data_IF_428768336990
#
_entry.id   IF_428768336990
#
_cell.length_a   1.000
_cell.length_b   1.000
_cell.length_c   1.000
_cell.angle_alpha   90.00
_cell.angle_beta   90.00
_cell.angle_gamma   90.00
#
_symmetry.space_group_name_H-M   'P 1'
#
loop_
_entity.id
_entity.type
_entity.pdbx_description
1 polymer ?
#
# COMPACT_ATOMS: atom_id res chain seq x y z
N UNK A 1 -28.29 -7.87 -0.55
CA UNK A 1 -27.30 -8.39 0.38
C UNK A 1 -26.29 -7.53 0.94
N UNK A 2 -26.38 -7.50 2.21
CA UNK A 2 -25.75 -6.81 3.11
C UNK A 2 -24.28 -6.96 2.99
N UNK A 3 -23.75 -6.24 2.63
CA UNK A 3 -22.31 -5.94 2.76
C UNK A 3 -21.31 -6.39 3.52
N UNK A 4 -20.38 -6.50 3.77
CA UNK A 4 -20.05 -7.37 5.35
C UNK A 4 -19.30 -5.99 5.74
N UNK A 5 -19.08 -5.07 5.16
CA UNK A 5 -17.71 -3.50 5.30
C UNK A 5 -19.08 -2.87 6.03
N UNK A 6 -20.63 -3.06 5.77
CA UNK A 6 -21.44 -1.55 5.80
C UNK A 6 -21.56 -1.57 7.97
N UNK A 7 -21.54 -0.39 7.98
CA UNK A 7 -21.01 0.32 8.86
C UNK A 7 -19.99 0.01 9.52
N UNK A 8 -18.93 -0.53 9.03
CA UNK A 8 -17.52 -0.72 9.59
C UNK A 8 -16.56 0.52 9.35
N UNK A 9 -15.64 0.90 10.42
CA UNK A 9 -14.61 1.75 10.35
C UNK A 9 -13.99 1.35 9.77
N UNK A 10 -13.05 1.80 8.17
CA UNK A 10 -12.06 1.64 8.10
C UNK A 10 -10.85 2.93 7.81
N UNK A 11 -9.72 2.95 8.33
CA UNK A 11 -8.45 4.11 7.96
C UNK A 11 -7.68 4.05 6.72
N UNK A 12 -7.89 4.55 6.04
CA UNK A 12 -6.63 4.66 4.74
C UNK A 12 -5.49 5.24 4.80
N UNK A 13 -4.37 5.17 5.03
CA UNK A 13 -3.51 6.39 4.61
C UNK A 13 -3.38 6.71 3.30
N UNK A 14 -2.53 7.60 3.13
CA UNK A 14 -2.45 8.42 1.41
C UNK A 14 -3.71 7.80 0.80
N UNK A 15 -4.98 8.56 1.14
CA UNK A 15 -6.28 8.53 0.25
C UNK A 15 -6.56 8.94 -0.77
N UNK A 16 -5.67 10.61 -0.68
CA UNK A 16 -5.77 11.56 -1.74
C UNK A 16 -5.54 11.08 -3.23
N UNK A 17 -5.23 10.13 -3.28
CA UNK A 17 -4.83 9.58 -5.08
C UNK A 17 -4.67 8.08 -4.95
N UNK A 18 -4.39 7.47 -6.12
CA UNK A 18 -3.94 6.47 -7.01
C UNK A 18 -4.51 5.17 -6.03
N UNK A 19 -3.72 4.19 -5.54
CA UNK A 19 -4.48 2.77 -4.43
C UNK A 19 -5.14 3.06 -3.64
N UNK A 20 -5.12 4.42 -2.98
CA UNK A 20 -5.24 4.39 -1.70
C UNK A 20 -6.93 5.49 -1.65
N UNK A 21 -7.01 6.56 -3.09
CA UNK A 21 -8.58 6.48 -3.63
C UNK A 21 -9.41 5.50 -4.07
N UNK A 22 -8.39 4.56 -4.87
CA UNK A 22 -9.30 3.77 -5.47
C UNK A 22 -9.84 2.21 -4.08
N UNK A 23 -8.78 2.43 -3.31
CA UNK A 23 -9.32 1.57 -1.67
C UNK A 23 -10.51 2.60 -1.11
N UNK A 24 -10.70 3.88 -1.26
CA UNK A 24 -11.78 4.47 -0.50
C UNK A 24 -12.79 4.20 -1.42
N UNK A 25 -13.22 4.17 -2.82
CA UNK A 25 -13.81 3.39 -3.72
C UNK A 25 -14.94 2.32 -3.11
N UNK A 26 -13.45 1.36 -3.23
CA UNK A 26 -13.98 0.37 -2.98
C UNK A 26 -15.16 -0.47 -1.55
N UNK A 27 -14.10 0.57 -0.66
CA UNK A 27 -15.39 0.60 0.56
C UNK A 27 -16.09 1.01 1.01
N UNK A 28 -16.10 1.86 0.02
CA UNK A 28 -17.80 3.16 -0.31
C UNK A 28 -19.10 2.55 -0.62
N UNK A 29 -18.70 1.60 -1.82
CA UNK A 29 -19.14 0.60 -2.74
C UNK A 29 -19.84 -0.51 -1.36
N UNK A 30 -18.91 -0.42 -0.50
CA UNK A 30 -19.28 -1.49 0.72
C UNK A 30 -20.01 -0.74 1.79
N UNK A 31 -20.33 0.29 1.76
CA UNK A 31 -21.05 1.08 2.96
C UNK A 31 -20.35 1.59 4.04
N UNK A 32 -18.74 0.99 4.26
CA UNK A 32 -18.54 1.08 5.18
C UNK A 32 -18.14 2.85 5.40
N UNK A 33 -17.90 3.31 7.04
CA UNK A 33 -17.49 4.22 7.07
C UNK A 33 -15.55 5.13 6.95
N UNK A 34 -15.68 5.77 6.28
CA UNK A 34 -14.32 6.03 5.98
C UNK A 34 -13.36 7.04 6.83
N UNK A 35 -12.09 7.00 7.15
CA UNK A 35 -11.67 7.84 7.35
C UNK A 35 -10.14 7.89 6.68
N UNK A 36 -9.91 8.98 6.00
CA UNK A 36 -9.24 9.18 4.60
C UNK A 36 -8.02 10.30 5.55
N UNK A 37 -7.18 9.70 4.93
CA UNK A 37 -5.94 10.49 5.75
C UNK A 37 -4.91 10.73 4.50
N UNK A 38 -4.27 11.81 4.56
CA UNK A 38 -3.01 12.29 3.58
C UNK A 38 -2.43 13.29 4.00
N UNK A 39 -1.19 14.37 3.64
CA UNK A 39 -0.72 15.34 3.45
C UNK A 39 -1.27 16.91 3.09
N UNK A 40 -1.97 16.29 2.10
CA UNK A 40 -2.96 17.13 1.44
C UNK A 40 -4.28 17.48 1.30
N UNK A 41 -4.54 18.67 2.54
CA UNK A 41 -6.52 18.91 2.28
C UNK A 41 -7.39 18.48 1.08
N UNK A 42 -6.28 19.13 0.23
CA UNK A 42 -7.34 19.47 -1.23
C UNK A 42 -7.86 18.02 -1.61
N UNK A 43 -6.47 17.28 -1.88
CA UNK A 43 -6.67 16.15 -2.28
C UNK A 43 -7.71 15.00 -1.71
N UNK A 44 -7.83 15.28 -0.17
CA UNK A 44 -8.60 14.75 0.98
C UNK A 44 -10.07 14.82 0.62
N UNK A 45 -10.41 16.52 0.25
CA UNK A 45 -11.88 16.82 0.01
C UNK A 45 -12.17 16.81 -1.00
N UNK A 46 -11.93 16.43 -2.24
CA UNK A 46 -12.11 16.07 -3.21
C UNK A 46 -12.74 14.22 -3.46
N UNK A 47 -11.87 13.49 -2.87
CA UNK A 47 -12.28 12.26 -2.80
C UNK A 47 -13.62 12.02 -1.52
N UNK A 48 -13.57 12.81 -0.66
CA UNK A 48 -14.52 12.81 0.62
C UNK A 48 -16.10 13.35 -0.16
N UNK A 49 -15.64 14.97 -0.87
CA UNK A 49 -17.15 14.96 -1.78
C UNK A 49 -17.59 13.90 -2.97
N UNK A 50 -16.60 13.07 -3.43
CA UNK A 50 -16.94 12.49 -4.46
C UNK A 50 -17.88 10.69 -3.55
N UNK A 51 -17.39 10.74 -2.48
CA UNK A 51 -17.96 9.57 -1.58
C UNK A 51 -19.04 9.85 -0.56
N UNK A 52 -18.96 10.84 -0.12
CA UNK A 52 -19.52 11.80 0.68
C UNK A 52 -21.76 10.96 0.49
N UNK A 53 -22.04 11.28 -0.41
CA UNK A 53 -23.26 10.56 -0.81
C UNK A 53 -23.56 9.16 -1.36
N UNK A 54 -22.29 8.44 -0.76
CA UNK A 54 -22.66 6.68 -0.27
C UNK A 54 -22.02 6.28 1.04
N UNK A 55 -21.29 6.89 1.73
CA UNK A 55 -20.69 6.45 2.85
C UNK A 55 -20.43 7.72 3.84
N UNK A 56 -20.25 7.62 5.01
CA UNK A 56 -19.58 9.18 6.20
C UNK A 56 -18.41 8.70 5.56
N UNK A 57 -17.67 9.70 5.81
CA UNK A 57 -16.22 10.39 5.60
C UNK A 57 -15.73 11.11 6.40
N UNK A 58 -14.79 10.87 6.77
CA UNK A 58 -13.45 11.69 7.84
C UNK A 58 -12.16 11.89 7.19
N UNK A 59 -12.06 12.95 6.91
CA UNK A 59 -11.06 13.61 6.34
C UNK A 59 -9.42 13.89 7.58
N UNK A 60 -8.30 13.42 7.37
CA UNK A 60 -7.54 14.22 8.22
C UNK A 60 -6.41 14.58 7.65
N UNK A 61 -6.29 15.49 7.65
CA UNK A 61 -4.38 16.26 6.57
C UNK A 61 -3.61 15.89 8.24
N UNK A 62 -2.40 15.34 7.85
CA UNK A 62 -1.00 14.06 8.33
C UNK A 62 -0.44 14.09 7.51
N UNK A 63 0.69 14.19 8.24
CA UNK A 63 1.72 13.77 7.90
C UNK A 63 2.30 12.29 9.09
N UNK A 64 2.05 10.99 8.09
CA UNK A 64 2.43 9.60 8.42
C UNK A 64 3.80 9.48 9.66
N UNK A 65 4.87 10.02 8.93
CA UNK A 65 6.21 9.99 9.45
C UNK A 65 6.01 10.90 11.01
N UNK A 66 4.91 11.60 11.45
CA UNK A 66 4.31 12.46 12.58
C UNK A 66 3.65 10.87 14.02
N UNK A 67 4.87 10.72 14.35
CA UNK A 67 4.01 9.68 15.58
C UNK A 67 2.70 10.02 16.12
N UNK A 68 3.08 11.16 16.77
CA UNK A 68 1.91 11.84 17.66
C UNK A 68 0.29 12.36 16.69
N UNK A 69 0.60 12.33 15.22
CA UNK A 69 -0.72 12.57 14.37
C UNK A 69 -1.13 11.10 14.37
N UNK A 70 -0.34 10.14 14.28
CA UNK A 70 -0.24 8.81 13.81
C UNK A 70 -1.38 8.39 15.22
N UNK A 71 -1.66 8.54 16.33
CA UNK A 71 -2.29 8.11 17.30
C UNK A 71 -3.18 9.24 17.44
N UNK A 72 -3.46 10.01 17.11
CA UNK A 72 -4.51 11.16 16.94
C UNK A 72 -5.86 10.76 16.07
N UNK A 73 -4.99 10.30 14.78
CA UNK A 73 -5.48 9.23 13.50
C UNK A 73 -6.63 8.59 14.25
N UNK A 74 -6.40 7.82 14.97
CA UNK A 74 -7.11 6.41 15.55
C UNK A 74 -7.96 7.19 16.22
N UNK A 75 -7.67 7.72 17.44
CA UNK A 75 -8.82 9.01 18.31
C UNK A 75 -9.93 9.60 17.69
N UNK A 76 -9.46 10.18 16.40
CA UNK A 76 -10.80 11.30 15.53
C UNK A 76 -11.33 9.86 14.75
N UNK A 77 -10.56 8.74 14.50
CA UNK A 77 -12.00 7.47 14.15
C UNK A 77 -12.68 6.96 14.87
N UNK A 78 -12.21 6.97 16.30
CA UNK A 78 -13.00 5.97 17.20
C UNK A 78 -14.30 6.87 17.93
N UNK A 79 -13.31 8.16 18.31
CA UNK A 79 -14.43 9.71 18.53
C UNK A 79 -15.88 9.84 17.36
N UNK A 80 -15.15 9.94 16.37
CA UNK A 80 -15.90 9.90 14.98
C UNK A 80 -17.41 8.66 15.26
N UNK A 81 -16.57 7.82 14.86
CA UNK A 81 -17.71 6.52 13.79
C UNK A 81 -17.66 5.35 15.80
N UNK A 82 -16.92 5.60 17.08
CA UNK A 82 -17.12 4.66 17.71
C UNK A 82 -16.68 3.15 18.02
N UNK A 83 -15.94 3.23 16.83
CA UNK A 83 -14.77 2.09 16.83
C UNK A 83 -13.89 1.98 15.34
N UNK A 84 -13.15 1.46 15.35
CA UNK A 84 -12.33 1.00 13.98
C UNK A 84 -12.20 -0.79 14.01
N UNK A 85 -12.19 -0.79 12.82
CA UNK A 85 -12.35 -2.33 12.16
C UNK A 85 -11.23 -2.34 11.40
N UNK A 86 -10.94 -1.53 10.50
CA UNK A 86 -9.82 -2.03 9.46
C UNK A 86 -8.76 -0.98 9.57
N UNK A 87 -7.85 -1.14 9.40
CA UNK A 87 -6.16 -0.53 9.08
C UNK A 87 -5.76 -0.41 8.21
N UNK A 88 -5.71 0.12 6.64
CA UNK A 88 -4.98 0.57 5.56
C UNK A 88 -3.83 1.10 5.36
N UNK A 89 -2.61 0.38 5.79
CA UNK A 89 -1.36 1.00 5.90
C UNK A 89 -1.12 1.45 4.20
N UNK A 90 -1.35 1.88 3.14
CA UNK A 90 -1.34 2.54 1.99
C UNK A 90 -0.43 3.63 1.74
N UNK A 91 0.04 4.79 2.56
CA UNK A 91 0.84 5.72 2.67
C UNK A 91 2.05 5.71 2.27
N UNK A 92 2.94 6.38 1.07
CA UNK A 92 4.31 5.04 0.68
C UNK A 92 4.77 6.37 0.00
N UNK A 93 6.14 6.30 -0.43
CA UNK A 93 6.61 7.28 -1.16
C UNK A 93 8.09 6.83 -1.86
N UNK A 94 8.82 6.89 -2.92
CA UNK A 94 9.88 6.15 -3.28
C UNK A 94 10.94 7.15 -4.11
N UNK A 95 11.67 7.50 -3.42
CA UNK A 95 12.70 8.36 -4.16
C UNK A 95 13.81 7.00 -5.26
N UNK A 96 13.54 7.66 -6.34
CA UNK A 96 14.22 6.62 -7.34
C UNK A 96 15.86 7.04 -7.75
N UNK A 97 16.76 5.83 -7.82
CA UNK A 97 18.30 6.23 -8.23
C UNK A 97 19.04 5.24 -7.37
N UNK A 98 20.02 5.27 -8.03
CA UNK A 98 21.03 4.74 -7.15
C UNK A 98 21.69 5.71 -6.31
N UNK A 99 21.54 4.34 -4.82
CA UNK A 99 22.28 5.07 -3.66
C UNK A 99 23.36 5.94 -3.15
N UNK A 100 23.76 5.95 -4.23
CA UNK A 100 24.86 6.81 -4.44
C UNK A 100 24.51 8.31 -4.56
N UNK A 101 23.48 8.41 -4.98
CA UNK A 101 22.81 9.50 -5.80
C UNK A 101 21.72 10.20 -4.93
N UNK A 102 21.36 9.55 -3.83
CA UNK A 102 20.04 10.05 -2.91
C UNK A 102 20.59 10.80 -2.15
N UNK A 103 20.00 11.52 -1.60
CA UNK A 103 20.21 12.36 -0.54
C UNK A 103 19.98 11.58 0.53
N UNK A 104 20.44 11.48 1.78
CA UNK A 104 20.84 10.70 2.77
C UNK A 104 19.34 11.19 3.44
N UNK A 105 18.69 12.55 3.56
CA UNK A 105 17.58 12.69 4.15
C UNK A 105 16.04 12.35 3.42
N UNK A 106 16.56 12.11 1.90
CA UNK A 106 15.31 11.33 1.70
C UNK A 106 15.50 9.97 1.48
N UNK A 107 16.37 8.81 1.56
CA UNK A 107 16.83 8.15 2.50
C UNK A 107 16.03 7.56 3.87
N UNK A 108 16.07 8.28 4.83
CA UNK A 108 15.51 8.62 6.07
C UNK A 108 13.73 8.63 5.96
N UNK A 109 13.65 9.59 4.86
CA UNK A 109 12.15 9.69 4.87
C UNK A 109 11.09 8.70 3.99
N UNK A 110 12.33 7.91 3.74
CA UNK A 110 11.40 6.62 2.74
C UNK A 110 11.24 5.47 3.86
N UNK A 111 12.76 5.51 4.43
CA UNK A 111 12.20 4.10 5.90
C UNK A 111 10.65 5.03 7.06
N UNK A 112 11.27 6.44 7.20
CA UNK A 112 9.97 6.73 8.05
C UNK A 112 8.37 6.60 7.42
N UNK A 113 8.12 6.84 6.89
CA UNK A 113 6.79 6.89 5.59
C UNK A 113 6.74 5.02 5.53
N UNK A 114 7.45 4.77 4.48
CA UNK A 114 7.20 3.12 3.89
C UNK A 114 7.47 1.79 5.11
N UNK A 115 8.36 2.25 6.04
CA UNK A 115 7.89 1.37 7.23
C UNK A 115 8.04 1.47 8.87
N UNK A 116 8.26 2.58 9.27
CA UNK A 116 8.22 2.98 10.92
C UNK A 116 7.06 3.27 10.72
N UNK A 117 5.92 4.39 10.05
CA UNK A 117 4.69 4.61 10.30
C UNK A 117 3.78 3.59 10.14
N UNK A 118 3.89 2.91 9.24
CA UNK A 118 2.88 1.43 9.10
C UNK A 118 3.27 0.28 10.37
N UNK A 119 4.05 0.41 11.06
CA UNK A 119 4.41 -0.39 12.27
C UNK A 119 4.09 0.14 13.58
N UNK A 120 3.95 1.61 13.46
CA UNK A 120 3.43 2.21 14.49
C UNK A 120 1.96 2.53 14.88
N UNK A 121 1.20 2.61 13.46
CA UNK A 121 -0.29 2.63 13.13
C UNK A 121 -0.38 1.25 14.29
N UNK A 122 0.02 0.19 12.87
CA UNK A 122 -0.34 -0.92 13.31
C UNK A 122 -0.46 -1.12 15.25
N UNK A 123 0.59 -1.23 16.04
CA UNK A 123 0.95 -1.19 17.13
C UNK A 123 -0.21 -0.56 17.53
N UNK A 124 -0.57 0.77 17.43
CA UNK A 124 -1.30 1.24 18.08
C UNK A 124 -2.75 1.62 17.50
N UNK A 125 -3.22 0.54 16.54
CA UNK A 125 -4.14 -0.03 16.17
C UNK A 125 -4.83 -1.04 17.02
N UNK A 126 -3.82 -2.11 17.30
CA UNK A 126 -4.70 -3.54 18.10
C UNK A 126 -5.61 -3.16 19.04
N UNK A 127 -5.06 -2.08 20.15
CA UNK A 127 -6.39 -1.77 21.20
C UNK A 127 -7.50 -1.56 20.28
N UNK A 128 -7.57 -0.81 19.61
CA UNK A 128 -8.70 -0.07 19.37
C UNK A 128 -9.76 -1.67 18.44
N UNK A 129 -8.94 -2.44 17.50
CA UNK A 129 -9.68 -3.44 16.99
C UNK A 129 -9.85 -4.38 17.80
N UNK A 130 -9.47 -4.53 18.81
CA UNK A 130 -9.70 -5.49 19.75
C UNK A 130 -10.80 -4.89 20.80
N UNK A 131 -11.09 -4.06 21.10
CA UNK A 131 -12.08 -3.71 21.34
C UNK A 131 -13.49 -3.52 20.70
N UNK A 132 -13.73 -3.25 18.88
CA UNK A 132 -13.87 -3.73 18.46
C UNK A 132 -14.98 -5.50 18.43
N UNK A 133 -14.09 -6.35 18.66
CA UNK A 133 -14.20 -7.82 18.66
C UNK A 133 -13.51 -8.31 17.60
N UNK A 134 -13.21 -7.46 16.79
CA UNK A 134 -12.30 -8.53 15.83
C UNK A 134 -12.07 -7.15 14.77
N UNK A 135 -11.24 -7.55 13.78
CA UNK A 135 -10.54 -6.53 12.54
C UNK A 135 -9.68 -6.98 12.00
N UNK A 136 -9.03 -6.16 11.12
CA UNK A 136 -7.92 -6.40 9.96
C UNK A 136 -6.98 -5.33 9.76
N UNK A 137 -5.97 -5.53 9.73
CA UNK A 137 -4.92 -4.86 8.77
C UNK A 137 -4.08 -5.09 8.01
N UNK A 138 -4.20 -4.18 6.99
CA UNK A 138 -3.77 -4.53 5.80
C UNK A 138 -2.59 -3.54 5.40
N UNK A 139 -1.52 -3.89 4.77
CA UNK A 139 -0.30 -3.43 4.41
C UNK A 139 -0.05 -3.53 2.37
N UNK A 140 -0.13 -2.37 2.16
CA UNK A 140 0.34 -1.76 0.83
C UNK A 140 1.99 -2.54 0.76
N UNK A 141 2.55 -3.61 0.31
CA UNK A 141 3.69 -3.93 0.11
C UNK A 141 4.05 -3.77 -1.48
N UNK A 142 5.32 -4.37 -2.18
CA UNK A 142 5.06 -3.87 -3.39
C UNK A 142 6.13 -5.57 -4.00
N UNK A 143 6.34 -6.26 -5.07
CA UNK A 143 7.06 -6.93 -5.77
C UNK A 143 8.22 -6.60 -5.25
N UNK A 144 9.17 -5.67 -5.65
CA UNK A 144 9.85 -4.87 -5.02
C UNK A 144 10.54 -5.39 -3.40
N UNK A 145 9.60 -5.61 -2.48
CA UNK A 145 10.01 -6.26 -1.23
C UNK A 145 10.31 -7.91 -1.30
N UNK A 146 9.88 -8.25 -2.36
CA UNK A 146 10.02 -9.86 -2.52
C UNK A 146 11.16 -10.29 -3.06
N UNK A 147 12.00 -9.06 -4.10
CA UNK A 147 12.95 -9.49 -5.30
C UNK A 147 13.58 -7.84 -5.49
N UNK A 148 14.59 -7.56 -4.71
CA UNK A 148 15.30 -6.34 -4.81
C UNK A 148 15.62 -5.70 -6.27
N UNK A 149 15.37 -4.29 -6.42
CA UNK A 149 15.50 -3.57 -7.78
C UNK A 149 16.74 -2.77 -7.49
N UNK A 150 17.34 -2.75 -8.72
CA UNK A 150 18.62 -2.39 -8.32
C UNK A 150 17.58 -0.65 -8.86
N UNK A 151 18.77 0.60 -8.16
CA UNK A 151 18.04 2.13 -8.51
C UNK A 151 16.66 1.78 -7.13
N UNK A 152 16.59 1.44 -6.36
CA UNK A 152 15.47 1.39 -5.53
C UNK A 152 15.87 0.27 -4.09
N UNK A 153 17.35 0.59 -4.03
CA UNK A 153 17.69 -0.19 -2.71
C UNK A 153 17.27 -0.28 -1.55
N UNK A 154 16.58 1.33 -0.91
CA UNK A 154 15.86 1.94 0.24
C UNK A 154 14.64 1.18 0.69
N UNK A 155 13.59 1.73 -0.85
CA UNK A 155 12.59 1.29 -1.36
C UNK A 155 12.17 -0.39 -1.13
N UNK A 156 13.46 -1.10 -1.93
CA UNK A 156 13.36 -2.29 -1.73
C UNK A 156 13.08 -3.14 -0.15
N UNK A 157 14.06 -2.49 0.85
CA UNK A 157 14.41 -2.70 2.48
C UNK A 157 13.32 -2.49 3.09
N UNK A 158 12.23 -1.57 2.46
CA UNK A 158 11.34 -1.14 3.64
C UNK A 158 9.91 -1.65 3.09
N UNK A 159 9.72 -2.49 2.00
CA UNK A 159 8.86 -3.05 1.46
C UNK A 159 9.00 -4.71 1.77
N UNK A 160 10.33 -4.82 2.06
CA UNK A 160 10.86 -6.38 2.25
C UNK A 160 10.67 -6.24 4.03
N UNK A 161 11.05 -5.29 4.74
CA UNK A 161 10.82 -5.29 5.86
C UNK A 161 9.25 -5.13 6.15
N UNK A 162 8.25 -4.35 5.60
CA UNK A 162 7.04 -4.41 6.01
C UNK A 162 6.14 -6.00 5.80
N UNK A 163 6.95 -6.26 4.81
CA UNK A 163 6.47 -7.87 4.38
C UNK A 163 6.51 -8.91 5.03
N UNK A 164 7.83 -8.77 6.08
CA UNK A 164 8.20 -9.59 6.71
C UNK A 164 7.71 -9.39 8.66
N UNK A 165 7.05 -7.96 8.73
CA UNK A 165 6.48 -7.26 9.91
C UNK A 165 5.42 -7.84 9.54
N UNK A 166 4.14 -8.14 8.54
CA UNK A 166 2.56 -8.63 8.50
C UNK A 166 2.90 -9.72 8.93
N UNK A 167 3.86 -10.82 8.53
CA UNK A 167 3.84 -12.02 8.57
C UNK A 167 3.98 -12.50 10.45
N UNK A 168 5.05 -11.80 10.71
CA UNK A 168 5.25 -11.96 11.81
C UNK A 168 4.35 -11.71 12.96
N UNK A 169 3.47 -10.26 12.79
CA UNK A 169 2.33 -9.69 13.76
C UNK A 169 1.13 -10.39 13.34
N UNK A 170 0.90 -11.24 12.01
CA UNK A 170 -0.17 -12.02 11.86
C UNK A 170 -0.35 -13.47 12.75
N UNK A 171 1.03 -14.09 12.96
CA UNK A 171 1.22 -14.68 14.16
C UNK A 171 0.86 -14.32 15.36
N UNK A 172 1.09 -13.35 15.67
CA UNK A 172 0.81 -12.61 17.18
C UNK A 172 -0.23 -12.19 18.00
N UNK A 173 -1.39 -11.83 16.61
CA UNK A 173 -2.41 -11.61 16.69
C UNK A 173 -3.80 -12.55 16.46
N UNK A 174 -3.25 -13.55 16.29
CA UNK A 174 -3.47 -15.04 15.47
C UNK A 174 -5.02 -15.41 16.87
N UNK A 175 -5.29 -15.29 17.79
CA UNK A 175 -5.99 -15.68 18.59
C UNK A 175 -6.95 -14.48 19.34
N UNK A 176 -6.66 -13.28 18.54
CA UNK A 176 -7.33 -11.61 18.93
C UNK A 176 -8.61 -12.09 17.85
N UNK A 177 -8.74 -12.55 16.77
CA UNK A 177 -9.73 -12.07 15.82
C UNK A 177 -9.33 -10.88 15.13
N UNK A 178 -8.09 -10.85 15.39
CA UNK A 178 -7.51 -9.51 14.40
C UNK A 178 -7.51 -10.32 13.06
N UNK A 179 -6.83 -9.92 12.17
CA UNK A 179 -6.50 -10.55 10.62
C UNK A 179 -5.35 -9.59 10.10
N UNK A 180 -4.20 -9.89 9.71
CA UNK A 180 -3.13 -9.39 9.32
C UNK A 180 -2.39 -9.63 7.78
N UNK A 181 -2.72 -9.03 6.87
CA UNK A 181 -2.23 -9.53 5.91
C UNK A 181 -1.51 -7.97 4.66
N UNK A 182 -0.64 -8.54 3.58
CA UNK A 182 -0.03 -7.88 2.40
C UNK A 182 -0.41 -7.97 1.10
N UNK A 183 -0.74 -7.03 0.46
CA UNK A 183 -0.80 -6.93 -0.66
C UNK A 183 0.48 -6.18 -1.47
N UNK A 184 1.31 -7.10 -2.45
CA UNK A 184 2.60 -6.93 -3.22
C UNK A 184 2.22 -6.44 -4.71
N UNK A 185 1.76 -5.32 -4.83
CA UNK A 185 1.77 -5.14 -6.29
C UNK A 185 3.25 -5.00 -6.97
N UNK A 186 2.95 -5.13 -8.65
CA UNK A 186 4.19 -4.90 -9.43
C UNK A 186 4.16 -3.51 -10.10
N UNK A 187 4.35 -3.01 -10.72
CA UNK A 187 4.02 -1.62 -11.46
C UNK A 187 2.77 -1.78 -11.62
N UNK A 188 2.02 -0.16 -10.87
CA UNK A 188 0.50 0.02 -10.92
C UNK A 188 0.27 1.38 -12.12
N UNK A 189 -0.71 1.22 -12.70
CA UNK A 189 -1.25 2.73 -13.48
C UNK A 189 -1.72 3.56 -12.62
N UNK A 190 -0.64 4.61 -11.95
CA UNK A 190 -1.11 5.52 -11.38
C UNK A 190 0.04 6.43 -11.09
N UNK A 191 0.15 8.22 -11.25
CA UNK A 191 0.70 9.09 -11.08
C UNK A 191 1.87 8.74 -10.33
N UNK A 192 2.09 7.78 -9.33
CA UNK A 192 3.14 7.00 -8.81
C UNK A 192 4.23 6.56 -9.16
N UNK A 193 3.88 6.03 -10.67
CA UNK A 193 5.07 5.50 -11.68
C UNK A 193 4.62 6.65 -12.88
N UNK A 194 3.67 7.11 -13.09
CA UNK A 194 3.62 7.70 -14.83
C UNK A 194 3.94 8.73 -14.52
N UNK A 195 3.79 9.65 -13.25
CA UNK A 195 4.60 11.02 -13.13
C UNK A 195 6.26 11.00 -13.38
N UNK A 196 6.61 10.15 -13.08
CA UNK A 196 8.33 10.15 -12.92
C UNK A 196 8.53 9.11 -14.28
N UNK A 197 7.39 8.28 -15.07
CA UNK A 197 8.10 7.29 -15.43
C UNK A 197 9.46 7.56 -16.24
N UNK A 198 10.04 8.67 -16.31
CA UNK A 198 11.23 8.60 -17.31
C UNK A 198 12.54 8.13 -16.26
N UNK A 199 12.45 8.40 -14.94
CA UNK A 199 13.17 7.54 -13.93
C UNK A 199 12.87 6.55 -13.32
N UNK A 200 11.66 5.76 -13.65
CA UNK A 200 11.75 4.49 -13.83
C UNK A 200 12.07 3.59 -13.93
N UNK A 201 13.15 2.65 -13.58
CA UNK A 201 14.08 1.33 -14.25
C UNK A 201 13.26 0.75 -15.43
N UNK A 202 13.57 0.49 -16.25
CA UNK A 202 13.03 -0.33 -17.65
C UNK A 202 12.22 -1.30 -17.53
N UNK A 203 13.06 -2.06 -16.47
CA UNK A 203 12.64 -3.28 -15.45
C UNK A 203 11.45 -3.78 -15.15
N UNK A 204 10.70 -2.75 -14.38
CA UNK A 204 9.52 -2.60 -13.92
C UNK A 204 8.68 -2.63 -15.42
N UNK A 205 8.69 -2.15 -16.11
CA UNK A 205 7.87 -2.71 -17.72
C UNK A 205 7.97 -3.52 -18.21
N UNK A 206 8.66 -4.07 -17.37
CA UNK A 206 9.08 -6.02 -18.05
C UNK A 206 7.66 -6.90 -17.55
N UNK A 207 6.45 -6.11 -16.57
CA UNK A 207 5.59 -6.65 -16.12
C UNK A 207 4.64 -6.10 -16.30
N UNK A 208 3.20 -6.75 -16.73
CA UNK A 208 1.94 -5.87 -16.87
C UNK A 208 1.58 -5.03 -15.96
N UNK A 209 1.44 -4.03 -15.99
CA UNK A 209 0.65 -3.15 -15.32
C UNK A 209 -0.75 -3.57 -14.26
N UNK A 210 -0.85 -3.06 -13.25
CA UNK A 210 -1.86 -3.60 -12.53
C UNK A 210 -2.88 -2.21 -12.15
N UNK A 211 -4.17 -2.18 -12.61
CA UNK A 211 -4.72 -0.85 -12.43
C UNK A 211 -5.11 -0.60 -10.64
N UNK A 212 -5.26 0.49 -10.01
CA UNK A 212 -5.40 0.89 -8.72
C UNK A 212 -6.63 0.23 -8.07
N UNK A 213 -7.70 -0.17 -8.97
CA UNK A 213 -8.58 -0.89 -9.18
C UNK A 213 -8.75 -2.78 -8.39
N UNK A 214 -8.25 -2.73 -9.16
CA UNK A 214 -7.41 -4.58 -9.27
C UNK A 214 -6.77 -4.39 -7.80
N UNK A 215 -5.85 -3.37 -7.50
CA UNK A 215 -5.16 -3.82 -5.65
C UNK A 215 -6.05 -3.38 -4.91
N UNK A 216 -7.19 -2.06 -4.94
CA UNK A 216 -8.18 -2.32 -4.09
C UNK A 216 -9.11 -3.34 -3.64
N UNK A 217 -9.26 -4.08 -4.75
CA UNK A 217 -10.15 -5.54 -5.01
C UNK A 217 -9.07 -6.37 -3.71
N UNK A 218 -8.07 -6.74 -3.88
CA UNK A 218 -6.74 -7.30 -3.35
C UNK A 218 -7.06 -6.77 -1.84
N UNK A 219 -6.68 -5.45 -1.59
CA UNK A 219 -7.33 -5.02 -0.35
C UNK A 219 -8.12 -5.56 0.14
N UNK A 220 -9.53 -5.51 0.10
CA UNK A 220 -10.72 -6.22 0.17
C UNK A 220 -10.90 -7.34 0.89
N UNK A 221 -10.27 -8.11 -0.34
CA UNK A 221 -10.26 -9.54 -0.06
C UNK A 221 -9.64 -10.06 1.12
N UNK A 222 -7.95 -9.11 1.31
CA UNK A 222 -7.00 -9.48 2.73
C UNK A 222 -8.29 -8.92 4.27
N UNK A 223 -8.94 -7.59 3.57
CA UNK A 223 -9.54 -7.13 4.82
C UNK A 223 -10.62 -8.23 5.48
N UNK A 224 -11.37 -9.11 4.76
CA UNK A 224 -12.17 -10.19 5.01
C UNK A 224 -11.35 -11.19 5.53
N UNK A 225 -10.15 -11.18 5.63
CA UNK A 225 -9.36 -12.60 5.68
C UNK A 225 -9.64 -13.57 4.89
N UNK A 226 -9.96 -13.44 3.46
CA UNK A 226 -9.74 -14.42 2.75
C UNK A 226 -8.71 -14.99 2.49
N UNK A 227 -7.06 -14.24 2.28
CA UNK A 227 -6.37 -14.16 2.15
C UNK A 227 -4.87 -13.60 3.07
N UNK A 228 -3.94 -13.90 2.84
CA UNK A 228 -2.77 -13.21 3.82
C UNK A 228 -1.98 -12.55 3.14
N UNK A 229 -1.81 -12.61 2.19
CA UNK A 229 -0.98 -12.34 0.52
C UNK A 229 -1.37 -12.29 -0.53
N UNK A 230 -1.68 -11.38 -1.15
CA UNK A 230 -1.96 -11.25 -2.33
C UNK A 230 -0.69 -10.76 -3.10
N UNK A 231 -0.03 -11.19 -4.09
CA UNK A 231 0.88 -10.59 -5.31
C UNK A 231 0.29 -10.61 -6.86
N UNK A 232 0.70 -9.67 -7.27
CA UNK A 232 0.17 -9.06 -8.35
C UNK A 232 0.79 -8.42 -9.18
N UNK A 233 1.07 -8.90 -10.32
CA UNK A 233 0.10 -10.39 -10.88
C UNK A 233 0.39 -11.35 -9.87
N UNK A 234 -0.29 -12.30 -10.32
CA UNK A 234 -0.10 -13.73 -9.23
C UNK A 234 1.24 -14.67 -9.83
N UNK A 235 1.43 -14.89 -11.06
CA UNK A 235 1.95 -15.37 -12.28
C UNK A 235 3.63 -14.42 -12.08
N UNK A 236 3.75 -13.51 -11.61
CA UNK A 236 4.83 -12.42 -11.16
C UNK A 236 5.41 -12.79 -9.67
N UNK A 237 4.25 -12.94 -8.74
CA UNK A 237 4.87 -13.25 -7.58
C UNK A 237 5.84 -14.33 -7.10
N UNK A 238 5.43 -15.89 -7.91
CA UNK A 238 5.89 -17.17 -8.01
C UNK A 238 7.47 -16.91 -8.12
N UNK A 239 7.47 -16.45 -9.76
CA UNK A 239 9.26 -15.50 -10.78
C UNK A 239 10.00 -15.06 -9.45
N UNK A 240 9.41 -14.05 -8.99
CA UNK A 240 10.08 -13.00 -8.03
C UNK A 240 10.73 -14.10 -6.91
N UNK A 241 9.65 -15.09 -6.12
CA UNK A 241 10.07 -15.68 -5.21
C UNK A 241 11.15 -16.50 -5.64
N UNK A 242 11.09 -17.11 -6.62
CA UNK A 242 12.21 -17.94 -7.17
C UNK A 242 13.48 -17.05 -7.71
N UNK A 243 13.32 -15.96 -8.13
CA UNK A 243 14.46 -15.02 -8.60
C UNK A 243 15.45 -14.72 -7.07
N UNK A 244 14.82 -14.65 -6.09
CA UNK A 244 15.63 -14.22 -4.49
C UNK A 244 15.81 -15.31 -4.58
N UNK A 245 15.29 -16.57 -4.14
CA UNK A 245 16.11 -17.99 -4.21
C UNK A 245 17.31 -18.38 -4.91
N UNK A 246 17.20 -17.85 -6.17
CA UNK A 246 18.38 -18.07 -7.27
C UNK A 246 19.11 -16.55 -7.55
N UNK A 247 19.78 -16.27 -6.85
CA UNK A 247 20.50 -14.76 -7.58
C UNK A 247 21.65 -14.61 -8.43
N UNK A 248 21.91 -15.88 -9.06
CA UNK A 248 22.93 -16.18 -10.18
C UNK A 248 21.80 -16.00 -11.09
N UNK A 249 20.45 -17.04 -11.40
CA UNK A 249 19.60 -16.89 -12.48
C UNK A 249 18.81 -15.70 -12.41
N UNK A 250 18.80 -15.00 -11.76
CA UNK A 250 18.11 -13.71 -11.84
C UNK A 250 18.96 -12.56 -12.63
N UNK A 251 20.51 -12.70 -12.21
CA UNK A 251 21.47 -11.69 -12.77
C UNK A 251 21.17 -12.18 -14.16
N UNK A 252 21.10 -13.55 -15.27
CA UNK A 252 21.63 -14.00 -16.00
C UNK A 252 20.17 -13.52 -17.15
N UNK A 253 18.84 -13.47 -15.96
CA UNK A 253 17.80 -13.47 -16.78
C UNK A 253 17.22 -11.87 -17.11
N UNK A 254 18.21 -10.73 -16.45
CA UNK A 254 17.86 -9.68 -16.14
C UNK A 254 17.94 -8.90 -17.06
N UNK A 255 18.78 -9.26 -18.06
CA UNK A 255 19.24 -7.88 -19.71
C UNK A 255 18.03 -8.50 -19.86
N UNK A 256 17.33 -9.50 -20.47
CA UNK A 256 16.25 -9.76 -21.11
C UNK A 256 14.83 -8.99 -20.65
N UNK A 257 14.89 -9.36 -19.40
CA UNK A 257 13.46 -8.26 -18.83
C UNK A 257 13.76 -6.70 -19.13
N UNK A 258 15.14 -6.10 -19.11
CA UNK A 258 15.27 -4.84 -19.71
C UNK A 258 15.28 -4.34 -20.60
N UNK A 259 15.62 -5.13 -21.67
CA UNK A 259 15.13 -5.57 -23.07
C UNK A 259 13.58 -4.83 -23.10
N UNK A 260 12.75 -6.15 -22.59
CA UNK A 260 11.43 -6.36 -22.58
C UNK A 260 11.14 -4.90 -21.93
N UNK A 261 11.14 -4.84 -20.73
CA UNK A 261 10.72 -3.38 -19.85
C UNK A 261 10.92 -1.82 -21.14
N UNK A 262 11.80 -1.71 -21.89
CA UNK A 262 12.13 -0.17 -22.56
C UNK A 262 11.65 -0.64 -23.71
N UNK A 263 11.22 -1.55 -24.44
CA UNK A 263 9.95 -1.29 -25.10
C UNK A 263 8.30 -1.19 -24.91
N UNK A 264 8.21 -2.09 -23.67
CA UNK A 264 6.78 -1.90 -22.92
C UNK A 264 6.68 -0.21 -22.54
N UNK A 265 7.44 -0.10 -22.04
CA UNK A 265 7.89 1.42 -21.38
C UNK A 265 7.46 2.63 -22.22
N UNK A 266 8.04 2.73 -23.63
CA UNK A 266 7.99 3.59 -24.99
C UNK A 266 6.31 3.35 -25.05
N UNK A 267 5.53 2.31 -24.96
CA UNK A 267 4.15 2.04 -25.03
C UNK A 267 3.61 3.00 -24.33
N UNK A 268 3.99 3.04 -23.12
CA UNK A 268 3.25 3.98 -21.85
C UNK A 268 3.43 5.01 -22.06
N UNK A 269 4.68 5.83 -22.39
CA UNK A 269 4.97 7.00 -23.02
C UNK A 269 4.37 7.71 -24.09
N UNK A 270 3.87 7.04 -25.10
CA UNK A 270 3.15 7.25 -26.19
C UNK A 270 1.60 7.04 -25.62
N UNK A 271 0.80 6.70 -24.76
CA UNK A 271 -0.39 6.83 -24.48
C UNK A 271 -0.90 8.37 -23.85
N UNK A 272 0.21 9.00 -23.12
CA UNK A 272 0.30 10.02 -22.97
C UNK A 272 0.29 11.58 -23.98
N UNK A 273 0.14 11.16 -25.24
CA UNK A 273 0.67 12.21 -25.66
C UNK A 273 -0.77 12.15 -27.01
#
# INVERSE_FOLDING_TARGET
MNSEFTGKTVIITGASAGVGAACARAFAAQKANLVLSARGQEGLDRIADELSPQCSVLTVAMDVANSEQCMELLAKAEAKFGHVDVLVNNAGMHNRGDLERLDPADVGAMVDINMRAPLILSCAAIPYLRRAGSGSIVMVGSLAGMSPLQGAATYSGTKAGLRAFAYALADEVRESGITVGVVSPGPIDTGFIMSEIDDVEDIVFSQPMSSAESVADAILSIARGEQTEVTMPTSSGKLVTLSYLFPRLRRYVRPKLYAKGRKNKDKYRNRNV
#
